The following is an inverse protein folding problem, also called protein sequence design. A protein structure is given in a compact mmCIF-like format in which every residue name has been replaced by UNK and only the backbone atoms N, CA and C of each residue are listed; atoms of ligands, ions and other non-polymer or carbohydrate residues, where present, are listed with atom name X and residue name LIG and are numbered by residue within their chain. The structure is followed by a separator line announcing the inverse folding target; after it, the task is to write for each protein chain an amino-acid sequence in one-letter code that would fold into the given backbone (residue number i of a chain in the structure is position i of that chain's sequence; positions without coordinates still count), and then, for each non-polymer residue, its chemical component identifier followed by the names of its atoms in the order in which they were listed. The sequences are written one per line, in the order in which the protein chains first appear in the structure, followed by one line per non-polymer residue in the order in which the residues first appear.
data_IF_910356758322
#
_entry.id   IF_910356758322
#
_cell.length_a   1.000
_cell.length_b   1.000
_cell.length_c   1.000
_cell.angle_alpha   90.00
_cell.angle_beta   90.00
_cell.angle_gamma   90.00
#
_symmetry.space_group_name_H-M   'P 1'
#
loop_
_entity.id
_entity.type
_entity.pdbx_description
1 polymer ?
#
# COMPACT_ATOMS: atom_id res chain seq x y z
N UNK A 1 14.11 11.89 -6.19
CA UNK A 1 13.73 11.12 -5.46
C UNK A 1 12.85 10.04 -5.59
N UNK A 2 13.00 8.78 -5.61
CA UNK A 2 12.25 7.65 -6.16
C UNK A 2 11.45 7.31 -4.68
N UNK A 3 9.62 7.86 -5.19
CA UNK A 3 8.84 7.60 -4.42
C UNK A 3 8.48 6.24 -4.21
N UNK A 4 8.25 5.44 -3.85
CA UNK A 4 7.72 4.27 -3.00
C UNK A 4 6.62 4.39 -3.00
N UNK A 5 5.89 3.39 -3.88
CA UNK A 5 4.48 3.06 -4.23
C UNK A 5 4.01 1.68 -3.43
N UNK A 6 2.56 1.53 -3.14
CA UNK A 6 2.13 0.83 -2.52
C UNK A 6 0.91 0.28 -3.32
N UNK A 7 0.76 -1.11 -3.88
CA UNK A 7 -0.33 -1.13 -4.71
C UNK A 7 -1.15 -3.02 -4.22
N UNK A 8 -2.14 -3.39 -4.48
CA UNK A 8 -2.93 -4.33 -4.03
C UNK A 8 -2.13 -5.33 -4.66
N UNK A 9 -1.52 -5.01 -6.66
CA UNK A 9 -1.29 -5.97 -7.54
C UNK A 9 0.30 -6.36 -6.55
N UNK A 10 1.03 -5.26 -6.24
CA UNK A 10 2.15 -5.16 -5.90
C UNK A 10 2.58 -6.11 -4.75
N UNK A 11 1.62 -6.21 -3.78
CA UNK A 11 1.22 -7.17 -2.50
C UNK A 11 0.73 -8.64 -2.89
N UNK A 12 -0.17 -8.65 -3.76
CA UNK A 12 -0.27 -9.54 -4.51
C UNK A 12 0.88 -10.84 -4.92
N UNK A 13 1.76 -10.03 -5.69
CA UNK A 13 2.82 -10.70 -5.55
C UNK A 13 3.83 -11.18 -5.00
N UNK A 14 4.23 -9.89 -4.32
CA UNK A 14 5.44 -10.28 -3.22
C UNK A 14 4.83 -10.92 -2.04
N UNK A 15 3.57 -11.33 -1.78
CA UNK A 15 3.65 -12.33 -0.86
C UNK A 15 2.32 -13.50 -1.01
N UNK A 16 2.77 -13.56 -2.38
CA UNK A 16 1.54 -14.50 -3.03
C UNK A 16 0.12 -14.97 -2.71
N UNK A 17 -0.76 -14.03 -2.27
CA UNK A 17 -1.85 -13.65 -1.39
C UNK A 17 -2.69 -13.02 -2.45
N UNK A 18 -4.08 -14.11 -2.36
CA UNK A 18 -5.22 -13.71 -3.13
C UNK A 18 -5.29 -11.70 -3.00
N UNK A 19 -6.58 -11.37 -3.75
CA UNK A 19 -6.64 -9.87 -3.87
C UNK A 19 -7.22 -9.33 -2.52
N UNK A 20 -8.15 -9.87 -1.92
CA UNK A 20 -9.18 -9.61 -0.42
C UNK A 20 -8.22 -9.67 0.60
N UNK A 21 -7.18 -10.23 0.77
CA UNK A 21 -6.20 -9.91 1.87
C UNK A 21 -5.00 -9.05 1.70
N UNK A 22 -4.68 -8.56 0.30
CA UNK A 22 -4.14 -7.94 -0.38
C UNK A 22 -4.58 -6.16 0.27
N UNK A 23 -5.84 -6.28 -0.20
CA UNK A 23 -6.99 -5.13 0.20
C UNK A 23 -6.81 -4.65 1.08
N UNK A 24 -7.25 -5.56 2.31
CA UNK A 24 -7.37 -5.58 3.41
C UNK A 24 -5.90 -4.65 4.01
N UNK A 25 -4.63 -5.17 3.68
CA UNK A 25 -3.36 -4.92 3.91
C UNK A 25 -3.24 -3.18 3.40
N UNK A 26 -3.87 -2.89 2.46
CA UNK A 26 -3.69 -1.81 1.90
C UNK A 26 -4.44 -1.07 2.36
N UNK A 27 -5.66 -1.33 2.89
CA UNK A 27 -6.77 -0.79 3.83
C UNK A 27 -5.88 -0.21 5.15
N UNK A 28 -5.50 -1.14 5.50
CA UNK A 28 -4.66 -1.34 7.21
C UNK A 28 -3.24 -0.28 7.25
N UNK A 29 -2.68 -0.36 5.82
CA UNK A 29 -1.59 0.82 5.64
C UNK A 29 -1.84 1.98 6.01
N UNK A 30 -3.35 2.40 5.39
CA UNK A 30 -4.04 3.76 4.82
C UNK A 30 -4.03 4.25 6.73
N UNK A 31 -5.18 3.06 7.08
CA UNK A 31 -5.64 3.90 8.24
C UNK A 31 -4.44 3.99 9.54
N UNK A 32 -3.21 3.28 9.10
CA UNK A 32 -1.90 3.71 10.19
C UNK A 32 -1.36 4.44 9.67
N UNK A 33 -1.55 5.27 8.44
CA UNK A 33 -1.17 6.76 7.93
C UNK A 33 0.54 6.04 7.42
N UNK A 34 0.39 4.40 6.92
CA UNK A 34 1.83 4.36 6.12
C UNK A 34 2.03 4.66 5.37
N UNK A 35 0.45 4.46 4.18
CA UNK A 35 0.51 5.15 2.87
C UNK A 35 -0.92 6.20 2.82
N UNK A 36 -0.66 7.04 1.54
CA UNK A 36 -1.29 8.37 1.22
C UNK A 36 -3.03 7.70 1.20
N UNK A 37 -3.93 8.46 0.73
CA UNK A 37 -5.85 7.92 0.94
C UNK A 37 -5.65 7.05 -1.17
N UNK A 38 -6.56 6.36 -0.98
CA UNK A 38 -7.14 6.17 -2.45
C UNK A 38 -7.85 7.55 -2.67
N UNK A 39 -7.29 7.45 -4.57
CA UNK A 39 -7.79 7.90 -5.15
C UNK A 39 -9.23 7.93 -5.94
N UNK A 40 -9.68 6.39 -5.11
CA UNK A 40 -10.77 5.75 -5.53
C UNK A 40 -10.62 4.94 -7.26
N UNK A 41 -9.39 5.00 -7.37
CA UNK A 41 -9.09 3.79 -8.62
C UNK A 41 -7.99 2.65 -7.78
N UNK A 42 -7.56 2.39 -9.23
CA UNK A 42 -6.64 0.84 -8.65
C UNK A 42 -5.02 1.74 -8.91
N UNK A 43 -4.71 3.07 -8.42
CA UNK A 43 -3.13 3.62 -8.71
C UNK A 43 -2.76 3.47 -7.73
N UNK A 44 -1.30 3.28 -7.65
CA UNK A 44 -0.26 2.64 -6.39
C UNK A 44 -0.78 4.06 -5.60
N UNK A 45 -0.28 3.89 -4.44
CA UNK A 45 -0.46 4.92 -4.20
C UNK A 45 0.85 5.62 -2.71
N UNK A 46 1.13 6.22 -2.32
CA UNK A 46 2.63 6.80 -2.08
C UNK A 46 2.71 6.54 -0.69
N UNK A 47 3.93 5.98 -0.56
CA UNK A 47 4.45 5.47 0.90
C UNK A 47 4.93 6.37 1.64
N UNK A 48 4.57 6.68 2.68
CA UNK A 48 5.35 7.51 3.96
C UNK A 48 6.59 6.96 4.50
N UNK A 49 7.66 7.41 3.91
CA UNK A 49 9.03 6.59 4.27
C UNK A 49 9.27 6.81 5.45
N UNK A 50 9.01 8.42 6.48
CA UNK A 50 9.18 8.35 7.69
C UNK A 50 8.28 7.36 9.12
N UNK A 51 7.13 6.61 8.26
CA UNK A 51 6.85 5.83 8.98
C UNK A 51 6.87 4.61 9.10
N UNK A 52 8.38 4.08 8.12
CA UNK A 52 8.68 2.65 8.06
C UNK A 52 9.59 1.94 8.91
N UNK A 53 10.87 3.48 9.12
CA UNK A 53 11.94 3.50 9.56
C UNK A 53 12.26 3.84 10.89
N UNK A 54 11.13 4.12 11.71
CA UNK A 54 10.97 3.77 13.25
C UNK A 54 11.17 2.99 13.84
#
# INVERSE_FOLDING_TARGET
ANKQQASISMIQRHLRIGYNRAARMIEKMEQEGVIGPSDGTSRPREVFLNKIES
#
